data_IF_763511375056
#
_entry.id   IF_763511375056
#
_cell.length_a   1.000
_cell.length_b   1.000
_cell.length_c   1.000
_cell.angle_alpha   90.00
_cell.angle_beta   90.00
_cell.angle_gamma   90.00
#
_symmetry.space_group_name_H-M   'P 1'
#
loop_
_entity.id
_entity.type
_entity.pdbx_description
1 polymer ?
#
# COMPACT_ATOMS: atom_id res chain seq x y z
N UNK A 1 -37.89 -48.30 47.31
CA UNK A 1 -38.09 -47.16 48.90
C UNK A 1 -36.91 -46.65 48.92
N UNK A 2 -36.39 -45.92 48.70
CA UNK A 2 -34.85 -44.43 48.52
C UNK A 2 -34.34 -45.42 50.41
N UNK A 3 -33.00 -45.87 49.77
CA UNK A 3 -32.14 -46.26 50.74
C UNK A 3 -31.31 -44.64 52.08
N UNK A 4 -31.71 -45.16 53.26
CA UNK A 4 -31.53 -44.06 53.80
C UNK A 4 -30.05 -43.81 54.61
N UNK A 5 -29.48 -44.66 53.40
CA UNK A 5 -27.65 -44.23 54.06
C UNK A 5 -26.80 -42.96 53.10
N UNK A 6 -27.53 -43.07 51.87
CA UNK A 6 -27.08 -42.06 50.79
C UNK A 6 -27.07 -40.89 51.28
N UNK A 7 -28.57 -40.40 52.04
CA UNK A 7 -29.02 -38.66 52.52
C UNK A 7 -28.16 -38.39 53.41
N UNK A 8 -27.76 -39.04 54.31
CA UNK A 8 -26.30 -38.72 55.31
C UNK A 8 -25.16 -38.42 55.52
N UNK A 9 -24.38 -38.41 54.07
CA UNK A 9 -23.34 -38.12 53.55
C UNK A 9 -23.55 -37.03 52.82
N UNK A 10 -24.70 -36.39 51.60
CA UNK A 10 -24.75 -35.15 51.52
C UNK A 10 -24.99 -34.02 52.30
N UNK A 11 -25.69 -34.31 53.39
CA UNK A 11 -25.89 -33.43 54.68
C UNK A 11 -24.93 -32.62 55.35
N UNK A 12 -23.45 -33.71 55.15
CA UNK A 12 -22.65 -33.61 55.94
C UNK A 12 -21.42 -33.00 55.43
N UNK A 13 -21.56 -32.92 54.10
CA UNK A 13 -20.89 -32.41 52.68
C UNK A 13 -21.43 -31.13 52.71
N UNK A 14 -22.98 -30.68 52.73
CA UNK A 14 -23.29 -29.34 52.15
C UNK A 14 -22.95 -28.13 53.91
N UNK A 15 -22.67 -29.02 54.89
CA UNK A 15 -22.61 -27.98 56.35
C UNK A 15 -21.44 -27.60 56.41
N UNK A 16 -20.30 -27.80 55.52
CA UNK A 16 -18.65 -27.58 55.59
C UNK A 16 -18.23 -26.28 54.51
N UNK A 17 -19.20 -26.29 53.87
CA UNK A 17 -18.99 -25.08 52.50
C UNK A 17 -19.87 -24.04 52.91
N UNK A 18 -20.82 -23.81 53.90
CA UNK A 18 -21.58 -22.41 54.49
C UNK A 18 -20.92 -22.06 55.58
N UNK A 19 -19.30 -22.27 55.85
CA UNK A 19 -19.16 -21.86 57.26
C UNK A 19 -17.91 -21.14 56.85
N UNK A 20 -17.13 -21.03 55.84
CA UNK A 20 -15.99 -20.89 54.74
C UNK A 20 -16.18 -18.99 54.68
N UNK A 21 -17.34 -18.69 54.22
CA UNK A 21 -17.80 -17.72 53.64
C UNK A 21 -18.37 -16.57 55.28
N UNK A 22 -18.67 -16.94 56.70
CA UNK A 22 -18.72 -15.81 57.04
C UNK A 22 -17.31 -15.70 58.44
N UNK A 23 -16.83 -14.21 58.18
CA UNK A 23 -15.69 -14.46 59.00
C UNK A 23 -14.15 -14.11 58.35
N UNK A 24 -13.24 -13.08 58.37
CA UNK A 24 -13.24 -11.71 58.92
C UNK A 24 -12.41 -10.92 58.15
N UNK A 25 -12.19 -9.68 58.99
CA UNK A 25 -10.72 -8.49 57.95
C UNK A 25 -11.62 -7.87 57.05
N UNK A 26 -12.12 -6.34 57.18
CA UNK A 26 -11.89 -5.56 58.37
C UNK A 26 -10.74 -4.92 58.00
N UNK A 27 -10.60 -4.18 56.64
CA UNK A 27 -9.64 -2.33 56.88
C UNK A 27 -9.43 -2.27 55.54
N UNK A 28 -10.71 -1.33 54.91
CA UNK A 28 -10.53 -0.68 54.17
C UNK A 28 -9.51 0.67 54.41
N UNK A 29 -8.36 0.66 53.97
CA UNK A 29 -7.23 1.48 54.15
C UNK A 29 -7.80 2.54 52.61
N UNK A 30 -8.12 3.65 52.79
CA UNK A 30 -8.31 4.81 51.77
C UNK A 30 -7.16 4.52 50.84
N UNK A 31 -7.29 3.85 49.89
CA UNK A 31 -6.03 3.94 48.33
C UNK A 31 -6.62 5.05 47.73
N UNK A 32 -6.42 6.77 48.11
CA UNK A 32 -6.40 7.45 46.93
C UNK A 32 -5.92 6.70 45.81
N UNK A 33 -6.82 6.85 45.04
CA UNK A 33 -6.99 6.81 43.49
C UNK A 33 -6.07 7.85 42.74
N UNK A 34 -4.74 7.64 42.41
CA UNK A 34 -3.81 8.26 41.77
C UNK A 34 -4.65 8.20 40.16
N UNK A 35 -5.25 9.03 40.16
CA UNK A 35 -5.72 9.61 38.75
C UNK A 35 -4.19 10.09 37.49
N UNK A 36 -3.92 8.58 37.42
CA UNK A 36 -2.81 9.06 36.00
C UNK A 36 -3.27 9.44 35.18
N UNK A 37 -2.78 10.53 35.04
CA UNK A 37 -3.28 11.42 33.81
C UNK A 37 -2.58 10.87 32.63
N UNK A 38 -3.95 9.70 31.78
CA UNK A 38 -3.23 9.60 30.37
C UNK A 38 -3.45 10.86 29.84
N UNK A 39 -1.92 11.60 29.32
CA UNK A 39 -1.91 12.20 28.68
C UNK A 39 -2.37 11.52 27.50
N UNK A 40 -3.19 12.32 26.80
CA UNK A 40 -3.54 11.86 25.42
C UNK A 40 -2.09 12.66 24.37
N UNK A 41 -1.62 11.72 24.01
CA UNK A 41 -0.30 12.22 23.08
C UNK A 41 -1.25 12.20 21.79
N UNK A 42 -1.79 13.60 21.75
CA UNK A 42 -2.43 14.29 20.56
C UNK A 42 -1.51 13.35 19.37
N UNK A 43 -1.91 12.45 18.80
CA UNK A 43 -1.21 12.36 17.33
C UNK A 43 -1.28 13.86 16.56
N UNK A 44 -0.19 14.15 15.74
CA UNK A 44 -0.02 15.18 15.18
C UNK A 44 -1.13 15.37 14.30
N UNK A 45 -1.96 16.18 14.44
CA UNK A 45 -3.07 16.74 13.60
C UNK A 45 -2.67 17.21 12.48
N UNK A 46 -3.16 16.75 11.34
CA UNK A 46 -2.76 16.70 10.17
C UNK A 46 -2.81 18.17 9.59
N UNK A 47 -2.32 19.30 9.38
CA UNK A 47 -3.00 20.61 9.23
C UNK A 47 -4.14 20.37 8.64
N UNK A 48 -5.18 21.18 8.95
CA UNK A 48 -6.52 21.97 8.15
C UNK A 48 -6.23 22.72 7.27
N UNK A 49 -5.10 23.33 7.46
CA UNK A 49 -4.70 24.05 6.49
C UNK A 49 -3.95 23.72 5.01
N UNK A 50 -5.11 24.07 3.82
CA UNK A 50 -4.31 23.57 2.77
C UNK A 50 -3.16 24.80 2.44
N UNK A 51 -2.78 23.65 1.81
CA UNK A 51 -0.90 23.95 1.39
C UNK A 51 -1.11 25.34 0.11
N UNK A 52 -0.36 26.26 -0.09
CA UNK A 52 -0.90 27.26 -0.96
C UNK A 52 0.69 27.66 -2.05
N UNK A 53 0.05 27.05 -3.24
CA UNK A 53 1.50 27.73 -3.95
C UNK A 53 0.80 28.85 -5.00
N UNK A 54 1.44 29.85 -5.32
CA UNK A 54 0.80 31.07 -6.51
C UNK A 54 1.15 30.68 -7.78
N UNK A 55 2.47 29.47 -8.01
CA UNK A 55 2.72 29.49 -9.59
C UNK A 55 2.09 28.27 -10.21
N UNK A 56 2.27 27.02 -8.90
CA UNK A 56 1.99 25.77 -9.74
C UNK A 56 2.17 24.90 -8.30
N UNK A 57 1.65 23.40 -8.38
CA UNK A 57 1.49 22.31 -7.36
C UNK A 57 1.33 21.03 -7.96
N UNK A 58 2.40 20.08 -7.45
CA UNK A 58 2.49 18.83 -7.80
C UNK A 58 2.00 18.16 -6.37
N UNK A 59 1.18 16.91 -6.50
CA UNK A 59 0.44 16.32 -5.13
C UNK A 59 0.61 14.90 -5.74
N UNK A 60 1.39 14.15 -5.05
CA UNK A 60 2.00 12.99 -5.03
C UNK A 60 1.89 12.19 -4.14
N UNK A 61 1.80 10.47 -3.86
CA UNK A 61 1.81 10.02 -2.62
C UNK A 61 3.60 10.00 -1.90
N UNK A 62 4.30 10.63 -2.90
CA UNK A 62 5.22 10.61 -2.56
C UNK A 62 6.27 11.79 -2.51
N UNK A 63 7.27 12.26 -1.35
CA UNK A 63 7.56 13.68 -1.18
C UNK A 63 8.80 13.58 -2.63
N UNK A 64 9.35 12.52 -2.48
CA UNK A 64 10.41 12.71 -3.55
C UNK A 64 9.79 12.94 -5.02
N UNK A 65 8.59 12.30 -5.33
CA UNK A 65 7.86 12.45 -6.69
C UNK A 65 7.31 13.76 -6.48
N UNK A 66 6.85 14.26 -5.37
CA UNK A 66 5.93 15.27 -5.74
C UNK A 66 7.44 16.49 -5.91
N UNK A 67 8.19 16.14 -5.34
CA UNK A 67 9.52 17.17 -5.76
C UNK A 67 10.12 17.29 -7.15
N UNK A 68 10.15 16.17 -7.31
CA UNK A 68 10.54 15.54 -8.85
C UNK A 68 9.59 16.32 -10.01
N UNK A 69 8.28 16.47 -9.61
CA UNK A 69 7.31 16.99 -10.35
C UNK A 69 7.29 18.67 -10.63
N UNK A 70 7.59 19.02 -9.09
CA UNK A 70 7.97 20.37 -8.56
C UNK A 70 8.88 21.71 -8.82
N UNK A 71 10.26 20.82 -9.42
CA UNK A 71 11.17 20.78 -10.24
C UNK A 71 10.68 21.17 -11.52
N UNK A 72 9.99 20.56 -12.61
CA UNK A 72 10.34 20.61 -13.38
C UNK A 72 9.56 21.34 -14.16
N UNK A 73 8.13 21.69 -13.07
CA UNK A 73 7.48 23.10 -13.10
C UNK A 73 8.07 24.32 -12.39
N UNK A 74 9.02 24.37 -11.98
CA UNK A 74 9.93 25.58 -11.53
C UNK A 74 11.00 25.41 -12.61
N UNK A 75 11.72 24.61 -13.67
CA UNK A 75 11.98 24.58 -14.42
C UNK A 75 11.74 24.98 -15.70
N UNK A 76 10.38 25.26 -15.00
CA UNK A 76 9.25 26.39 -16.69
C UNK A 76 8.72 24.88 -17.59
N UNK A 77 8.30 23.43 -17.19
CA UNK A 77 7.70 22.21 -17.73
C UNK A 77 5.88 22.62 -17.28
N UNK A 78 5.62 22.42 -18.31
CA UNK A 78 4.17 22.32 -17.92
C UNK A 78 3.97 21.43 -17.33
N UNK A 79 2.22 21.40 -16.71
CA UNK A 79 1.51 20.23 -16.18
C UNK A 79 1.77 18.60 -16.43
N UNK A 80 2.00 18.75 -17.66
CA UNK A 80 2.05 16.82 -18.62
C UNK A 80 3.38 16.56 -17.87
N UNK A 81 4.38 17.48 -18.61
CA UNK A 81 5.77 17.18 -18.19
C UNK A 81 5.86 16.79 -16.61
N UNK A 82 5.80 17.89 -16.16
CA UNK A 82 5.79 17.40 -14.73
C UNK A 82 5.12 15.91 -13.83
N UNK A 83 3.83 15.64 -14.60
CA UNK A 83 3.41 14.67 -14.28
C UNK A 83 3.80 13.32 -14.71
N UNK A 84 4.46 13.70 -15.73
CA UNK A 84 5.31 12.69 -16.34
C UNK A 84 6.56 11.72 -15.49
N UNK A 85 7.35 13.13 -15.30
CA UNK A 85 8.96 13.14 -14.09
C UNK A 85 8.16 12.63 -12.95
N UNK A 86 6.93 12.79 -12.47
CA UNK A 86 6.08 12.47 -11.29
C UNK A 86 6.18 10.76 -11.29
N UNK A 87 5.42 10.74 -12.61
CA UNK A 87 5.04 8.81 -13.26
C UNK A 87 6.37 8.21 -12.76
N UNK A 88 7.20 8.74 -13.37
CA UNK A 88 8.75 8.31 -13.26
C UNK A 88 8.92 8.07 -11.48
N UNK A 89 9.53 8.73 -11.13
CA UNK A 89 9.33 9.24 -10.12
C UNK A 89 8.82 7.93 -9.12
N UNK A 90 7.38 8.09 -8.94
CA UNK A 90 6.53 7.06 -8.27
C UNK A 90 7.10 5.66 -8.88
N UNK A 91 7.34 5.14 -9.89
CA UNK A 91 7.91 3.85 -10.41
C UNK A 91 9.10 3.51 -9.62
N UNK A 92 9.50 4.35 -8.69
CA UNK A 92 11.13 4.23 -7.98
C UNK A 92 10.77 4.46 -6.34
N UNK A 93 9.73 5.34 -5.92
CA UNK A 93 9.67 5.27 -4.62
C UNK A 93 8.25 4.70 -4.22
N UNK A 94 7.42 4.52 -4.94
CA UNK A 94 6.43 4.10 -4.34
C UNK A 94 5.92 2.70 -5.47
N UNK A 95 7.52 1.90 -4.98
CA UNK A 95 6.98 0.20 -6.37
C UNK A 95 5.58 -0.54 -5.85
N UNK A 96 4.68 0.25 -4.85
CA UNK A 96 3.49 -0.71 -4.52
C UNK A 96 2.81 -0.78 -6.10
N UNK A 97 2.70 0.70 -6.10
CA UNK A 97 1.76 0.98 -7.10
C UNK A 97 2.43 1.76 -8.58
N UNK A 98 3.58 2.94 -8.13
CA UNK A 98 3.95 2.92 -9.38
C UNK A 98 4.75 2.08 -10.39
N UNK A 99 4.88 2.80 -11.19
CA UNK A 99 5.38 1.50 -12.06
C UNK A 99 5.79 1.85 -13.53
N UNK A 100 6.66 0.81 -14.49
CA UNK A 100 6.65 1.10 -15.54
C UNK A 100 6.31 -0.39 -16.09
N UNK A 101 5.95 -1.28 -15.36
CA UNK A 101 5.54 -2.63 -16.22
C UNK A 101 4.01 -2.91 -15.95
N UNK A 102 3.31 -1.99 -15.39
CA UNK A 102 1.74 -2.09 -15.66
C UNK A 102 1.27 -0.94 -16.70
N UNK A 103 0.05 0.17 -15.84
CA UNK A 103 -0.64 0.89 -17.30
C UNK A 103 -1.80 1.77 -15.90
N UNK A 104 -2.33 2.62 -16.79
CA UNK A 104 -3.42 3.85 -16.38
C UNK A 104 -4.00 4.75 -17.12
N UNK A 105 -4.14 5.78 -16.62
CA UNK A 105 -5.35 6.94 -17.04
C UNK A 105 -4.22 8.30 -16.88
N UNK A 106 -4.37 8.88 -18.03
CA UNK A 106 -3.76 10.30 -17.57
C UNK A 106 -5.03 11.41 -18.02
N UNK A 107 -5.74 12.24 -17.53
CA UNK A 107 -6.61 13.27 -18.07
C UNK A 107 -6.08 14.76 -17.42
N UNK A 108 -5.90 15.41 -18.83
CA UNK A 108 -5.44 16.55 -19.36
C UNK A 108 -6.56 17.36 -19.33
N UNK A 109 -7.09 18.80 -19.02
CA UNK A 109 -7.36 19.71 -18.73
C UNK A 109 -6.63 21.29 -19.41
N UNK A 110 -6.52 21.85 -20.92
CA UNK A 110 -6.14 22.61 -21.15
C UNK A 110 -6.56 24.10 -20.56
N UNK A 111 -5.73 25.16 -20.77
CA UNK A 111 -6.39 26.45 -20.17
C UNK A 111 -7.16 27.07 -20.81
N UNK A 112 -7.50 26.87 -22.06
CA UNK A 112 -8.98 26.83 -23.37
C UNK A 112 -10.32 26.36 -22.76
N UNK A 113 -10.26 25.24 -21.52
CA UNK A 113 -11.05 24.49 -20.76
C UNK A 113 -11.45 23.31 -21.54
N UNK A 114 -10.75 23.19 -22.67
CA UNK A 114 -11.17 21.82 -23.92
C UNK A 114 -10.31 20.81 -22.35
N UNK A 115 -10.63 19.26 -22.89
CA UNK A 115 -10.70 18.35 -21.81
C UNK A 115 -10.30 17.02 -22.63
N UNK A 116 -8.75 16.52 -22.16
CA UNK A 116 -8.84 15.11 -23.19
C UNK A 116 -8.37 13.98 -22.51
N UNK A 117 -7.80 12.72 -22.37
CA UNK A 117 -7.50 11.60 -21.78
C UNK A 117 -7.03 10.84 -22.47
N UNK A 118 -6.07 9.98 -21.67
CA UNK A 118 -4.97 8.87 -22.64
C UNK A 118 -5.65 7.90 -21.21
N UNK A 119 -5.58 6.68 -22.62
CA UNK A 119 -5.59 5.48 -22.23
C UNK A 119 -4.31 4.69 -22.64
N UNK A 120 -3.66 4.12 -21.60
CA UNK A 120 -2.54 3.09 -21.63
C UNK A 120 -2.64 1.87 -20.26
N UNK A 121 -4.23 1.52 -20.92
CA UNK A 121 -3.69 0.25 -19.66
C UNK A 121 -3.44 -0.68 -20.28
N UNK A 122 -2.99 -1.75 -19.54
CA UNK A 122 -2.51 -2.82 -20.09
C UNK A 122 -3.56 -3.78 -20.86
N UNK A 123 -3.01 -4.32 -22.13
CA UNK A 123 -3.55 -5.26 -22.95
C UNK A 123 -3.22 -6.37 -22.52
N UNK A 124 -4.50 -7.38 -22.66
CA UNK A 124 -4.17 -8.69 -23.03
C UNK A 124 -3.27 -9.19 -23.80
N UNK A 125 -2.27 -10.09 -23.88
CA UNK A 125 -1.56 -10.32 -24.76
C UNK A 125 -1.88 -11.22 -25.92
N UNK A 126 -2.16 -11.93 -27.10
CA UNK A 126 -1.97 -12.26 -28.10
C UNK A 126 -2.69 -13.52 -27.64
N UNK A 127 -1.89 -14.29 -26.95
CA UNK A 127 -2.21 -15.83 -26.76
C UNK A 127 -2.88 -15.39 -25.45
N UNK A 128 -3.77 -14.76 -24.92
CA UNK A 128 -4.71 -14.87 -23.51
C UNK A 128 -5.96 -15.23 -24.52
N UNK A 129 -6.55 -16.17 -23.62
CA UNK A 129 -8.10 -16.84 -23.93
C UNK A 129 -8.91 -17.08 -22.75
N UNK A 130 -10.05 -17.52 -22.59
CA UNK A 130 -11.24 -17.71 -21.69
C UNK A 130 -10.74 -18.10 -20.28
N UNK A 131 -9.82 -19.27 -20.68
CA UNK A 131 -9.74 -19.99 -19.71
C UNK A 131 -8.43 -20.50 -19.48
N UNK A 132 -7.77 -19.50 -19.99
CA UNK A 132 -6.43 -19.32 -19.25
C UNK A 132 -6.00 -19.31 -17.20
N UNK A 133 -7.06 -19.09 -16.64
CA UNK A 133 -7.62 -18.96 -15.37
C UNK A 133 -7.66 -19.99 -14.67
N UNK A 134 -8.29 -21.11 -15.58
CA UNK A 134 -8.97 -22.60 -14.92
C UNK A 134 -7.35 -23.26 -14.42
N UNK A 135 -7.92 -24.00 -13.65
CA UNK A 135 -6.42 -25.12 -13.04
C UNK A 135 -7.07 -26.59 -14.02
N UNK A 136 -6.68 -27.54 -13.88
CA UNK A 136 -5.80 -28.60 -14.19
C UNK A 136 -7.54 -29.45 -14.32
N UNK A 137 -8.23 -29.02 -13.04
CA UNK A 137 -9.50 -29.68 -12.92
C UNK A 137 -10.91 -28.64 -13.41
N UNK A 138 -10.18 -27.99 -14.11
CA UNK A 138 -10.99 -26.82 -14.66
C UNK A 138 -11.87 -25.70 -13.80
N UNK A 139 -11.10 -25.51 -12.72
CA UNK A 139 -12.03 -24.67 -11.69
C UNK A 139 -11.10 -23.72 -11.39
N UNK A 140 -11.91 -22.42 -11.18
CA UNK A 140 -10.94 -21.09 -11.08
C UNK A 140 -9.64 -21.25 -10.05
N UNK A 141 -8.43 -20.78 -10.68
CA UNK A 141 -7.35 -20.93 -9.69
C UNK A 141 -6.28 -19.98 -9.41
N UNK A 142 -7.09 -19.19 -8.27
CA UNK A 142 -6.76 -17.64 -7.74
C UNK A 142 -5.16 -18.18 -7.81
N UNK A 143 -4.21 -18.30 -7.84
CA UNK A 143 -2.86 -18.90 -7.93
C UNK A 143 -2.57 -18.47 -9.11
N UNK A 144 -2.77 -18.43 -10.31
CA UNK A 144 -2.65 -18.71 -11.44
C UNK A 144 -3.11 -17.19 -11.95
N UNK A 145 -4.07 -16.56 -11.58
CA UNK A 145 -4.67 -15.00 -11.56
C UNK A 145 -3.87 -14.36 -11.02
N UNK A 146 -3.30 -13.94 -10.04
CA UNK A 146 -2.70 -13.72 -9.05
C UNK A 146 -1.17 -13.55 -8.66
N UNK A 147 -0.90 -14.47 -9.10
CA UNK A 147 0.50 -14.84 -8.59
C UNK A 147 1.20 -15.86 -9.23
N UNK A 148 0.99 -15.67 -11.10
CA UNK A 148 1.87 -16.29 -11.92
C UNK A 148 2.03 -15.33 -13.19
N UNK A 149 3.08 -15.54 -14.00
CA UNK A 149 3.75 -14.84 -14.84
C UNK A 149 2.33 -14.60 -16.14
N UNK A 150 1.42 -15.44 -15.91
CA UNK A 150 0.21 -15.83 -17.16
C UNK A 150 -0.88 -14.29 -16.96
N UNK A 151 -0.63 -13.73 -15.66
CA UNK A 151 -1.24 -12.52 -14.61
C UNK A 151 -0.95 -11.28 -15.11
N UNK A 152 0.06 -11.41 -15.69
CA UNK A 152 0.91 -9.76 -16.47
C UNK A 152 0.10 -9.45 -17.85
N UNK A 153 -0.42 -8.47 -17.72
CA UNK A 153 -0.83 -7.56 -18.73
C UNK A 153 0.70 -7.04 -19.79
N UNK A 154 0.33 -6.59 -21.38
CA UNK A 154 1.46 -6.00 -21.90
C UNK A 154 1.65 -4.83 -21.57
N UNK A 155 2.58 -3.74 -20.59
CA UNK A 155 2.86 -2.91 -19.95
C UNK A 155 2.83 -1.42 -20.95
N UNK A 156 1.97 -0.67 -20.49
CA UNK A 156 1.15 0.62 -21.60
C UNK A 156 1.98 2.21 -20.70
N UNK A 157 2.26 1.99 -19.52
CA UNK A 157 3.21 3.45 -18.50
C UNK A 157 3.69 4.10 -19.45
N UNK A 158 4.83 3.58 -19.71
CA UNK A 158 6.06 4.18 -21.10
C UNK A 158 5.88 4.47 -21.87
N UNK A 159 4.44 3.65 -22.90
CA UNK A 159 3.95 4.12 -23.92
C UNK A 159 3.09 5.29 -24.08
N UNK A 160 2.12 5.12 -22.43
CA UNK A 160 1.26 6.42 -22.47
C UNK A 160 2.37 7.76 -22.21
N UNK A 161 2.94 7.88 -21.37
CA UNK A 161 4.02 8.56 -20.38
C UNK A 161 4.66 9.63 -21.98
N UNK A 162 5.30 8.68 -23.17
CA UNK A 162 5.87 8.86 -24.43
C UNK A 162 4.65 9.69 -25.44
N UNK A 163 3.51 8.81 -25.88
CA UNK A 163 2.54 9.60 -26.28
C UNK A 163 2.45 10.59 -25.50
N UNK A 164 2.16 11.17 -24.30
CA UNK A 164 1.39 12.10 -23.73
C UNK A 164 2.89 13.38 -23.81
N UNK A 165 3.70 12.89 -23.92
CA UNK A 165 5.12 13.74 -24.22
C UNK A 165 5.28 14.36 -25.37
N UNK A 166 4.74 13.51 -26.42
CA UNK A 166 4.75 14.14 -27.84
C UNK A 166 3.68 15.01 -28.62
N UNK A 167 2.29 14.86 -27.83
CA UNK A 167 1.53 15.37 -27.95
C UNK A 167 1.36 16.85 -27.19
N UNK A 168 1.69 17.02 -25.82
CA UNK A 168 1.89 17.97 -24.86
C UNK A 168 2.98 18.29 -24.17
N UNK A 169 4.22 17.60 -24.25
CA UNK A 169 5.13 18.11 -23.42
C UNK A 169 6.26 19.06 -23.99
N UNK A 170 6.35 20.07 -23.38
CA UNK A 170 7.76 21.23 -23.74
C UNK A 170 9.28 20.81 -23.47
N UNK A 171 9.36 19.77 -22.27
CA UNK A 171 10.79 19.85 -22.15
C UNK A 171 11.46 18.31 -22.68
N UNK A 172 12.74 18.67 -22.89
CA UNK A 172 13.67 17.16 -22.97
C UNK A 172 12.74 15.96 -22.38
N UNK A 173 12.96 14.68 -23.06
CA UNK A 173 12.00 13.51 -22.27
C UNK A 173 13.21 13.42 -21.36
N UNK A 174 14.42 12.91 -21.73
CA UNK A 174 15.48 12.88 -20.78
C UNK A 174 15.62 13.90 -19.60
N UNK A 175 15.12 15.08 -19.84
CA UNK A 175 14.89 15.53 -18.25
C UNK A 175 14.14 15.14 -17.30
N UNK A 176 12.67 14.80 -18.15
CA UNK A 176 11.47 14.04 -16.75
C UNK A 176 11.46 12.96 -16.60
N UNK A 177 12.85 12.15 -17.10
CA UNK A 177 13.55 10.71 -16.65
C UNK A 177 14.55 10.69 -15.86
N UNK A 178 15.58 11.31 -15.76
CA UNK A 178 16.45 11.53 -14.96
C UNK A 178 16.13 11.90 -13.61
N UNK A 179 15.06 12.49 -13.52
CA UNK A 179 14.90 12.33 -11.65
C UNK A 179 15.01 10.97 -11.18
N UNK A 180 13.75 10.41 -11.80
CA UNK A 180 13.31 9.19 -11.39
C UNK A 180 15.15 7.97 -11.10
N UNK A 181 15.66 8.36 -12.58
CA UNK A 181 17.33 7.50 -12.78
C UNK A 181 17.99 7.79 -11.40
N UNK A 182 17.99 9.10 -11.14
CA UNK A 182 18.82 9.27 -10.06
C UNK A 182 18.66 8.90 -8.61
N UNK A 183 16.91 9.02 -8.59
CA UNK A 183 16.44 8.47 -6.95
C UNK A 183 17.04 6.45 -7.41
N UNK A 184 16.72 5.62 -8.63
CA UNK A 184 17.24 4.70 -8.03
C UNK A 184 18.34 4.20 -8.40
N UNK A 185 19.25 4.97 -8.90
CA UNK A 185 21.12 4.75 -8.97
C UNK A 185 21.40 5.26 -7.63
N UNK A 186 21.06 6.32 -6.85
CA UNK A 186 21.96 6.74 -5.72
C UNK A 186 21.10 6.60 -4.94
N UNK A 187 20.09 5.90 -4.85
CA UNK A 187 18.94 5.79 -3.04
C UNK A 187 18.37 7.02 -3.05
N UNK A 188 17.31 6.83 -2.41
CA UNK A 188 16.81 7.75 -1.37
C UNK A 188 16.24 7.40 0.31
N UNK A 189 15.96 8.31 0.64
CA UNK A 189 15.22 7.95 2.24
C UNK A 189 13.79 7.40 2.14
N UNK A 190 13.70 5.95 2.69
CA UNK A 190 12.63 5.61 2.77
C UNK A 190 11.62 6.18 3.71
N UNK A 191 10.72 6.22 3.75
CA UNK A 191 9.30 7.23 4.32
C UNK A 191 8.62 5.97 5.04
N UNK A 192 8.07 6.02 6.46
CA UNK A 192 7.24 5.33 6.96
C UNK A 192 6.42 4.80 6.47
N UNK A 193 5.86 5.30 5.65
CA UNK A 193 4.82 4.26 4.56
C UNK A 193 5.48 3.57 3.92
N UNK A 194 6.32 3.98 3.21
CA UNK A 194 7.28 3.06 2.44
C UNK A 194 7.52 1.30 3.02
N UNK A 195 8.37 1.86 4.12
CA UNK A 195 8.96 1.16 5.46
C UNK A 195 7.62 0.09 5.92
N UNK A 196 6.28 0.78 6.17
CA UNK A 196 5.36 -0.33 6.81
C UNK A 196 4.77 -1.21 5.16
N UNK A 197 5.06 -0.96 4.06
CA UNK A 197 4.28 -1.13 2.85
C UNK A 197 4.89 -2.45 2.51
N UNK A 198 6.58 -2.04 2.52
CA UNK A 198 7.75 -3.25 2.28
C UNK A 198 7.84 -4.27 3.61
N UNK A 199 7.55 -3.89 4.69
CA UNK A 199 7.33 -4.89 5.99
C UNK A 199 5.91 -5.87 5.66
N UNK A 200 4.86 -5.21 5.69
CA UNK A 200 3.43 -6.04 5.20
C UNK A 200 3.81 -7.54 3.99
N UNK A 201 4.40 -6.47 2.78
CA UNK A 201 4.91 -7.88 1.74
C UNK A 201 5.52 -8.87 1.95
N UNK A 202 6.98 -8.25 2.58
CA UNK A 202 8.00 -9.43 3.34
C UNK A 202 7.46 -10.40 4.50
N UNK A 203 6.56 -9.91 5.44
CA UNK A 203 5.65 -10.99 6.14
C UNK A 203 4.85 -11.74 5.62
N UNK A 204 3.98 -11.04 4.56
CA UNK A 204 2.83 -11.41 3.60
C UNK A 204 3.54 -12.29 2.29
N UNK A 205 3.16 -12.11 1.62
CA UNK A 205 3.18 -12.63 -0.17
C UNK A 205 4.56 -12.67 -0.37
N UNK A 206 5.34 -11.70 0.03
CA UNK A 206 6.87 -12.11 -0.16
C UNK A 206 7.73 -13.43 0.77
N UNK A 207 7.32 -13.39 1.74
CA UNK A 207 7.19 -14.30 2.87
C UNK A 207 7.31 -16.03 1.90
N UNK A 208 6.95 -16.10 1.41
CA UNK A 208 6.50 -17.23 -0.07
C UNK A 208 7.43 -17.51 -1.12
N UNK A 209 8.36 -15.89 -0.75
CA UNK A 209 8.95 -16.09 -2.33
C UNK A 209 10.64 -16.45 -2.12
N UNK A 210 10.89 -17.81 -3.34
CA UNK A 210 12.14 -18.40 -3.01
C UNK A 210 13.19 -17.72 -4.18
N UNK A 211 14.41 -17.35 -3.06
CA UNK A 211 14.92 -16.17 -4.03
C UNK A 211 16.01 -17.16 -5.10
N UNK A 212 15.51 -18.45 -5.12
CA UNK A 212 15.92 -19.55 -6.30
C UNK A 212 15.22 -19.38 -7.28
N UNK A 213 14.07 -19.52 -7.32
CA UNK A 213 12.99 -19.62 -8.47
C UNK A 213 13.27 -18.39 -9.63
N UNK A 214 14.25 -17.80 -9.75
CA UNK A 214 14.71 -17.54 -10.95
C UNK A 214 14.60 -18.38 -11.82
N UNK A 215 13.83 -18.30 -13.17
CA UNK A 215 13.88 -18.97 -13.99
C UNK A 215 15.99 -19.48 -14.04
N UNK A 216 16.06 -20.46 -13.96
CA UNK A 216 17.29 -20.88 -14.29
C UNK A 216 17.63 -20.72 -15.67
N UNK A 217 18.66 -19.83 -15.99
CA UNK A 217 18.98 -19.94 -17.78
C UNK A 217 19.31 -20.90 -17.89
N UNK A 218 18.53 -22.08 -18.32
CA UNK A 218 18.78 -23.07 -19.19
C UNK A 218 18.25 -22.68 -20.55
N UNK A 219 19.16 -22.78 -21.30
CA UNK A 219 18.95 -22.87 -22.71
C UNK A 219 19.06 -21.27 -23.61
N UNK A 220 19.68 -21.08 -24.64
CA UNK A 220 20.40 -20.27 -25.65
C UNK A 220 19.21 -19.68 -26.40
#
# INVERSE_FOLDING_TARGET
MIDRRHLLRHFIALFTYVALFLGTFASSAASSTALSSLAFQSSPQASTHPVRAPHGMVVSSSIHASQAGADVLAAGGNAVDAAIATGFALAVTRPSAGNIGGGGFMTVRFPDGTTTTLDFREKAPLAAHPEMWLDDSGEYSRTKHHSSPVAVGVPGTVAGFWKAHQLYGNRDWERLVRPAVGLARDGFEITDDLASSLRRFVTGKGAAYDPNCLPHQSDR
#
